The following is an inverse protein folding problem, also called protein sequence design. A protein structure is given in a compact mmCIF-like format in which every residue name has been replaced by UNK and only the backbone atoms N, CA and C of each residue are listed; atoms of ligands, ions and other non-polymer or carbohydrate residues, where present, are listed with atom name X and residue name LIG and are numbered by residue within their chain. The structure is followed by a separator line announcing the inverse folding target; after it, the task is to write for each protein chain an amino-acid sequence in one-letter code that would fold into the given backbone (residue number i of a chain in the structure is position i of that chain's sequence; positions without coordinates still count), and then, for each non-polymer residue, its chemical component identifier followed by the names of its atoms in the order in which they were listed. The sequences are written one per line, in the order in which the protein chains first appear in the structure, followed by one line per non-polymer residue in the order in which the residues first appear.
data_IF_891719162102
#
_entry.id   IF_891719162102
#
_cell.length_a   1.000
_cell.length_b   1.000
_cell.length_c   1.000
_cell.angle_alpha   90.00
_cell.angle_beta   90.00
_cell.angle_gamma   90.00
#
_symmetry.space_group_name_H-M   'P 1'
#
loop_
_entity.id
_entity.type
_entity.pdbx_description
1 polymer ?
#
# COMPACT_ATOMS: atom_id res chain seq x y z
N UNK A 1 42.65 -27.21 44.11
CA UNK A 1 43.06 -25.92 44.97
C UNK A 1 44.01 -26.01 44.80
N UNK A 2 44.68 -24.56 44.12
CA UNK A 2 46.23 -24.06 44.49
C UNK A 2 46.32 -23.02 43.48
N UNK A 3 45.99 -21.82 43.98
CA UNK A 3 46.67 -20.28 43.93
C UNK A 3 47.31 -20.16 42.85
N UNK A 4 46.93 -18.60 42.29
CA UNK A 4 47.42 -17.33 41.85
C UNK A 4 48.63 -17.11 40.91
N UNK A 5 48.49 -16.51 39.61
CA UNK A 5 49.38 -15.24 40.05
C UNK A 5 48.67 -14.42 38.54
N UNK A 6 48.21 -13.22 38.91
CA UNK A 6 48.17 -12.14 37.71
C UNK A 6 49.56 -11.78 37.18
N UNK A 7 49.75 -11.64 36.07
CA UNK A 7 50.96 -10.89 35.49
C UNK A 7 50.30 -9.74 34.79
N UNK A 8 50.27 -8.46 35.74
CA UNK A 8 50.06 -7.20 34.88
C UNK A 8 51.09 -6.84 33.95
N UNK A 9 51.39 -6.70 32.33
CA UNK A 9 52.29 -5.58 31.56
C UNK A 9 51.76 -4.38 31.11
N UNK A 10 51.66 -3.52 31.50
CA UNK A 10 51.38 -2.13 30.69
C UNK A 10 52.76 -2.17 29.96
N UNK A 11 52.29 -1.96 28.67
CA UNK A 11 53.45 -0.64 27.87
C UNK A 11 52.34 0.25 27.02
N UNK A 12 52.54 1.08 27.84
CA UNK A 12 52.30 2.61 27.08
C UNK A 12 53.04 3.02 26.29
N UNK A 13 52.27 3.70 24.99
CA UNK A 13 53.38 4.88 24.00
C UNK A 13 53.44 4.50 22.80
N UNK A 14 53.22 4.85 21.78
CA UNK A 14 52.58 6.34 21.01
C UNK A 14 52.44 5.95 19.86
N UNK A 15 50.97 6.47 19.13
CA UNK A 15 50.75 7.01 17.99
C UNK A 15 49.48 7.64 17.38
N UNK A 16 49.09 9.15 18.12
CA UNK A 16 48.53 9.97 17.97
C UNK A 16 48.26 9.97 15.69
N UNK A 17 47.53 9.81 15.84
CA UNK A 17 46.61 10.33 14.51
C UNK A 17 45.43 11.00 14.56
N UNK A 18 44.77 11.91 14.89
CA UNK A 18 43.56 12.26 14.70
C UNK A 18 43.56 12.87 13.78
N UNK A 19 42.53 12.14 12.34
CA UNK A 19 42.22 12.84 11.27
C UNK A 19 40.76 12.09 11.24
N UNK A 20 39.50 13.15 11.56
CA UNK A 20 38.09 13.34 11.07
C UNK A 20 37.84 12.32 9.93
N UNK A 21 36.89 11.21 10.10
CA UNK A 21 36.11 10.91 9.37
C UNK A 21 34.99 11.19 9.66
N UNK A 22 34.03 12.73 9.48
CA UNK A 22 32.68 13.01 9.48
C UNK A 22 32.12 11.59 9.29
N UNK A 23 31.03 12.04 10.79
CA UNK A 23 30.08 10.78 10.99
C UNK A 23 29.39 11.03 9.85
N UNK A 24 29.31 9.46 8.99
CA UNK A 24 28.57 9.46 7.93
C UNK A 24 27.34 9.18 8.55
N UNK A 25 26.89 10.39 8.19
CA UNK A 25 24.84 10.74 8.54
C UNK A 25 24.62 9.18 8.32
N UNK A 26 23.69 9.13 9.09
CA UNK A 26 23.00 8.06 8.92
C UNK A 26 21.94 9.16 7.95
N UNK A 27 22.56 8.56 6.68
CA UNK A 27 21.35 9.04 5.95
C UNK A 27 20.05 8.03 5.87
N UNK A 28 19.15 9.29 6.84
CA UNK A 28 17.81 8.54 6.95
C UNK A 28 17.40 8.16 5.89
N UNK A 29 17.41 6.54 5.79
CA UNK A 29 16.77 5.69 5.09
C UNK A 29 15.11 6.99 5.34
N UNK A 30 14.60 7.49 4.22
CA UNK A 30 13.47 8.17 4.33
C UNK A 30 12.27 7.14 4.64
N UNK A 31 11.74 6.64 5.53
CA UNK A 31 10.95 5.80 5.76
C UNK A 31 9.67 5.75 4.68
N UNK A 32 10.16 5.00 3.69
CA UNK A 32 9.69 4.51 2.34
C UNK A 32 8.25 5.04 2.40
N UNK A 33 7.46 6.53 2.08
CA UNK A 33 6.49 6.75 2.16
C UNK A 33 5.42 5.69 1.66
N UNK A 34 4.58 5.10 2.21
CA UNK A 34 4.23 4.02 2.33
C UNK A 34 2.83 4.45 1.34
N UNK A 35 2.54 3.06 -0.10
CA UNK A 35 1.70 4.05 -1.46
C UNK A 35 0.53 3.96 -1.11
N UNK A 36 -0.39 5.38 -1.12
CA UNK A 36 -1.82 5.31 -1.03
C UNK A 36 -1.97 4.84 -2.57
N UNK A 37 -3.65 3.74 -2.20
CA UNK A 37 -4.18 3.35 -3.57
C UNK A 37 -5.29 4.39 -3.70
N UNK A 38 -5.44 4.34 -4.96
CA UNK A 38 -6.91 4.36 -5.31
C UNK A 38 -7.59 4.00 -5.96
N UNK A 39 -8.72 3.38 -5.76
CA UNK A 39 -9.59 2.81 -6.67
C UNK A 39 -10.90 3.71 -7.39
N UNK A 40 -11.00 3.06 -8.62
CA UNK A 40 -12.26 4.06 -9.33
C UNK A 40 -12.81 2.93 -10.31
N UNK A 41 -14.21 2.92 -10.28
CA UNK A 41 -15.41 2.11 -10.92
C UNK A 41 -16.20 3.40 -11.68
N UNK A 42 -16.71 2.44 -12.53
CA UNK A 42 -17.79 2.53 -13.70
C UNK A 42 -19.12 2.09 -12.79
N UNK A 43 -20.16 2.12 -12.95
CA UNK A 43 -21.31 1.78 -12.26
C UNK A 43 -22.43 1.67 -13.23
N UNK A 44 -23.02 0.85 -13.68
CA UNK A 44 -24.32 0.64 -14.98
C UNK A 44 -24.96 0.85 -13.68
N UNK A 45 -25.74 0.52 -12.38
CA UNK A 45 -26.67 0.58 -11.92
C UNK A 45 -26.16 0.86 -10.67
N UNK A 46 -26.91 0.65 -9.69
CA UNK A 46 -26.43 0.61 -8.07
C UNK A 46 -27.95 0.84 -7.27
N UNK A 47 -28.21 0.92 -5.79
CA UNK A 47 -28.70 1.00 -4.71
C UNK A 47 -28.26 1.05 -3.78
N UNK A 48 -28.85 1.93 -2.78
CA UNK A 48 -28.24 2.00 -1.06
C UNK A 48 -29.89 2.23 -0.45
N UNK A 49 -29.75 0.22 0.00
CA UNK A 49 -30.81 -0.19 1.00
C UNK A 49 -30.21 -0.54 2.23
N UNK A 50 -31.19 -0.33 3.19
CA UNK A 50 -30.61 -0.98 4.56
C UNK A 50 -28.86 -1.21 4.71
N UNK A 51 -28.15 0.24 4.41
CA UNK A 51 -27.27 -0.16 5.31
C UNK A 51 -26.19 -1.01 3.99
N UNK A 52 -26.63 -1.37 2.76
CA UNK A 52 -25.90 -1.95 1.92
C UNK A 52 -26.00 -0.87 0.74
N UNK A 53 -24.68 -0.62 0.24
CA UNK A 53 -24.52 0.00 -1.23
C UNK A 53 -24.26 -1.71 -2.11
N UNK A 54 -24.99 -1.55 -3.20
CA UNK A 54 -24.86 -2.37 -4.38
C UNK A 54 -24.76 -2.04 -5.28
N UNK A 55 -23.55 -2.28 -6.44
CA UNK A 55 -23.32 -2.16 -7.50
C UNK A 55 -23.17 -2.75 -8.70
N UNK A 56 -24.07 -2.70 -9.58
CA UNK A 56 -23.35 -3.46 -10.85
C UNK A 56 -22.57 -3.11 -11.80
N UNK A 57 -21.57 -3.90 -11.87
CA UNK A 57 -20.06 -3.48 -12.42
C UNK A 57 -20.16 -3.79 -13.88
N UNK A 58 -19.78 -2.70 -14.57
CA UNK A 58 -19.42 -2.25 -16.07
C UNK A 58 -18.71 -3.63 -16.44
N UNK A 59 -17.76 -3.55 -15.54
CA UNK A 59 -16.77 -4.80 -15.51
C UNK A 59 -15.94 -5.92 -14.35
N UNK A 60 -15.51 -6.56 -14.45
CA UNK A 60 -14.93 -7.17 -13.36
C UNK A 60 -14.17 -6.82 -12.68
N UNK A 61 -13.56 -5.56 -13.41
CA UNK A 61 -11.73 -5.10 -12.72
C UNK A 61 -12.42 -3.51 -11.98
N UNK A 62 -11.19 -3.56 -10.96
CA UNK A 62 -10.91 -2.30 -10.71
C UNK A 62 -9.91 -1.58 -11.38
N UNK A 63 -9.87 -0.47 -11.38
CA UNK A 63 -8.61 0.75 -12.35
C UNK A 63 -8.02 1.11 -10.23
N UNK A 64 -6.80 0.91 -10.70
CA UNK A 64 -6.57 1.57 -9.40
C UNK A 64 -4.96 2.59 -9.48
N UNK A 65 -4.81 3.55 -9.18
CA UNK A 65 -3.61 4.12 -8.77
C UNK A 65 -3.02 4.20 -7.59
N UNK A 66 -1.60 3.71 -7.50
CA UNK A 66 -0.94 3.80 -5.99
C UNK A 66 -0.20 4.98 -6.50
N UNK A 67 0.50 5.62 -5.35
CA UNK A 67 1.35 6.88 -5.26
C UNK A 67 2.34 6.44 -4.58
N UNK A 68 3.76 7.15 -4.71
CA UNK A 68 4.59 7.04 -4.08
C UNK A 68 5.19 5.50 -3.55
N UNK A 69 6.57 5.48 -3.67
CA UNK A 69 7.34 6.11 -4.64
C UNK A 69 7.77 6.74 -6.15
N UNK A 70 6.45 5.56 -6.80
CA UNK A 70 6.71 5.37 -8.30
C UNK A 70 5.16 5.40 -8.62
N UNK A 71 5.11 6.39 -9.04
CA UNK A 71 3.41 6.15 -9.75
C UNK A 71 2.72 4.72 -10.23
N UNK A 72 2.03 3.47 -9.73
CA UNK A 72 1.91 2.62 -10.61
C UNK A 72 0.10 2.57 -10.86
N UNK A 73 -0.17 2.39 -12.26
CA UNK A 73 -1.48 2.54 -12.47
C UNK A 73 -1.44 0.94 -13.12
N UNK A 74 -3.05 0.76 -12.95
CA UNK A 74 -2.85 -0.91 -13.66
C UNK A 74 -4.68 -1.03 -13.43
N UNK A 75 -5.20 -2.19 -13.40
CA UNK A 75 -6.42 -2.90 -12.94
C UNK A 75 -5.87 -4.65 -12.23
N UNK A 76 -7.35 -4.38 -11.20
CA UNK A 76 -7.20 -5.63 -10.17
C UNK A 76 -8.58 -6.57 -10.30
N UNK A 77 -8.52 -7.74 -10.76
CA UNK A 77 -9.70 -8.08 -10.22
C UNK A 77 -10.84 -7.68 -9.51
N UNK A 78 -12.46 -7.49 -8.71
CA UNK A 78 -12.80 -7.64 -8.06
C UNK A 78 -12.58 -8.53 -6.78
N UNK A 79 -12.57 -10.05 -7.55
CA UNK A 79 -11.93 -11.21 -6.74
C UNK A 79 -10.94 -10.55 -5.80
N UNK A 80 -9.88 -10.56 -6.54
CA UNK A 80 -8.68 -10.31 -5.94
C UNK A 80 -8.52 -9.03 -4.74
N UNK A 81 -9.54 -8.06 -5.05
CA UNK A 81 -9.91 -7.36 -4.04
C UNK A 81 -10.69 -7.33 -2.84
N UNK A 82 -11.39 -8.30 -3.43
CA UNK A 82 -12.18 -8.90 -1.83
C UNK A 82 -11.22 -9.76 -1.18
N UNK A 83 -10.36 -10.96 -1.83
CA UNK A 83 -9.26 -11.29 -0.94
C UNK A 83 -8.36 -10.26 -0.08
N UNK A 84 -7.73 -9.50 -0.99
CA UNK A 84 -6.72 -8.57 -0.32
C UNK A 84 -7.79 -7.80 0.87
N UNK A 85 -8.98 -7.69 0.85
CA UNK A 85 -9.60 -7.06 1.89
C UNK A 85 -10.00 -7.80 2.85
N UNK A 86 -10.17 -9.04 2.54
CA UNK A 86 -10.54 -10.17 3.64
C UNK A 86 -9.81 -10.56 4.67
N UNK A 87 -7.93 -10.35 3.94
CA UNK A 87 -6.71 -10.85 4.48
C UNK A 87 -6.77 -9.54 5.33
N UNK A 88 -7.16 -9.14 5.40
CA UNK A 88 -6.46 -7.53 6.37
C UNK A 88 -5.15 -7.17 6.10
N UNK A 89 -4.91 -7.30 5.21
CA UNK A 89 -3.26 -7.11 4.69
C UNK A 89 -3.04 -5.51 5.06
N UNK A 90 -3.57 -5.04 4.49
CA UNK A 90 -3.79 -3.35 3.99
C UNK A 90 -4.72 -2.40 5.37
N UNK A 91 -5.08 -3.36 6.23
CA UNK A 91 -5.94 -2.65 7.13
C UNK A 91 -7.52 -2.12 6.88
N UNK A 92 -7.81 -2.58 5.91
CA UNK A 92 -9.50 -2.43 5.48
C UNK A 92 -10.33 -2.54 6.23
N UNK A 93 -10.35 -3.55 6.94
CA UNK A 93 -11.29 -3.96 8.52
C UNK A 93 -10.74 -2.99 9.34
N UNK A 94 -9.79 -2.80 9.89
CA UNK A 94 -8.89 -1.53 11.07
C UNK A 94 -9.59 -0.31 10.77
N UNK A 95 -9.43 0.24 9.83
CA UNK A 95 -9.70 1.55 8.59
C UNK A 95 -10.75 1.52 7.90
N UNK A 96 -11.53 1.73 7.73
CA UNK A 96 -12.92 1.61 7.16
C UNK A 96 -12.27 2.60 6.15
N UNK A 97 -12.19 2.43 4.54
CA UNK A 97 -11.98 3.21 3.34
C UNK A 97 -13.27 4.07 2.85
N UNK A 98 -12.64 5.57 2.72
CA UNK A 98 -13.83 6.46 2.75
C UNK A 98 -13.95 6.00 0.75
N UNK A 99 -15.50 6.17 0.36
CA UNK A 99 -15.99 5.89 -0.87
C UNK A 99 -16.39 7.09 -1.27
N UNK A 100 -16.33 7.99 -2.23
CA UNK A 100 -17.03 8.85 -3.17
C UNK A 100 -17.70 8.18 -4.35
N UNK A 101 -18.92 8.15 -4.21
CA UNK A 101 -20.16 8.10 -5.17
C UNK A 101 -20.54 8.85 -5.88
N UNK A 102 -20.71 9.17 -6.68
CA UNK A 102 -20.90 10.38 -8.27
C UNK A 102 -21.95 9.77 -8.90
N UNK A 103 -23.27 10.67 -8.34
CA UNK A 103 -24.40 10.22 -9.60
C UNK A 103 -25.04 11.49 -10.25
N UNK A 104 -24.56 11.03 -11.69
CA UNK A 104 -25.02 12.80 -12.18
C UNK A 104 -24.04 13.96 -11.49
N UNK A 105 -24.47 15.02 -11.10
CA UNK A 105 -23.98 15.84 -10.48
C UNK A 105 -24.16 15.91 -8.80
N UNK A 106 -24.65 14.59 -8.28
CA UNK A 106 -24.53 14.69 -6.86
C UNK A 106 -23.39 13.49 -5.87
N UNK A 107 -22.67 13.86 -5.39
CA UNK A 107 -21.78 13.34 -4.84
C UNK A 107 -22.07 12.97 -3.16
N UNK A 108 -22.05 11.64 -3.11
CA UNK A 108 -22.41 10.71 -1.52
C UNK A 108 -21.13 10.34 -1.43
N UNK A 109 -20.66 10.97 0.33
CA UNK A 109 -19.65 9.87 0.66
C UNK A 109 -20.16 8.53 1.83
N UNK A 110 -19.04 7.48 1.57
CA UNK A 110 -19.09 6.61 2.50
C UNK A 110 -18.06 6.07 2.72
N UNK A 111 -18.59 5.26 4.19
CA UNK A 111 -17.41 4.23 4.92
C UNK A 111 -18.14 3.36 4.35
N UNK A 112 -17.09 2.40 3.92
CA UNK A 112 -17.19 0.85 3.15
C UNK A 112 -16.52 -0.01 4.50
N UNK A 113 -17.50 -1.38 4.31
CA UNK A 113 -17.18 -2.35 5.20
C UNK A 113 -17.74 -3.53 4.25
N UNK A 114 -17.47 -5.04 4.80
CA UNK A 114 -17.85 -5.81 4.16
C UNK A 114 -18.05 -6.14 2.78
N UNK A 115 -16.93 -5.97 2.07
CA UNK A 115 -17.20 -6.45 0.41
C UNK A 115 -17.45 -7.59 0.20
N UNK A 116 -18.68 -7.84 -0.89
CA UNK A 116 -19.07 -8.79 -1.71
C UNK A 116 -18.88 -9.25 -2.95
N UNK A 117 -18.65 -10.13 -3.79
CA UNK A 117 -18.59 -10.24 -5.13
C UNK A 117 -19.49 -11.27 -5.47
N UNK A 118 -20.51 -11.37 -6.35
CA UNK A 118 -21.71 -12.18 -6.94
C UNK A 118 -20.59 -12.70 -8.22
N UNK A 119 -20.18 -11.94 -8.77
CA UNK A 119 -19.68 -12.26 -10.17
C UNK A 119 -19.71 -10.69 -10.98
N UNK A 120 -21.18 -10.07 -10.73
CA UNK A 120 -21.46 -8.97 -11.32
C UNK A 120 -21.78 -7.82 -10.71
N UNK A 121 -22.10 -8.09 -9.36
CA UNK A 121 -22.14 -7.05 -8.48
C UNK A 121 -21.49 -7.30 -6.92
N UNK A 122 -21.12 -5.97 -7.33
CA UNK A 122 -19.90 -5.53 -5.76
C UNK A 122 -21.22 -4.92 -4.61
N UNK A 123 -20.79 -5.62 -3.67
CA UNK A 123 -21.43 -4.83 -2.43
C UNK A 123 -20.96 -4.63 -1.43
N UNK A 124 -21.15 -3.54 -0.31
CA UNK A 124 -20.82 -3.37 0.65
C UNK A 124 -21.94 -2.96 1.68
N UNK A 125 -21.43 -3.79 2.83
CA UNK A 125 -21.76 -2.33 4.16
C UNK A 125 -21.40 -1.60 4.41
N UNK A 126 -22.51 -0.27 4.28
CA UNK A 126 -22.18 1.31 4.01
C UNK A 126 -22.64 2.10 4.61
N UNK A 127 -21.81 3.25 5.14
CA UNK A 127 -22.71 4.46 6.01
C UNK A 127 -22.34 5.31 5.43
N UNK A 128 -23.13 6.17 5.71
CA UNK A 128 -23.16 7.69 4.77
C UNK A 128 -22.28 8.57 5.80
N UNK A 129 -21.75 9.12 5.88
CA UNK A 129 -20.57 10.22 5.86
C UNK A 129 -20.79 11.35 5.46
N UNK A 130 -21.47 11.43 4.47
CA UNK A 130 -22.17 12.86 3.78
C UNK A 130 -22.98 12.79 3.06
N UNK A 131 -23.77 13.91 2.61
CA UNK A 131 -24.94 13.87 1.08
C UNK A 131 -25.82 13.00 1.37
N UNK A 132 -26.58 13.02 0.37
CA UNK A 132 -27.89 12.06 0.77
C UNK A 132 -28.37 10.70 -0.66
N UNK A 133 -27.74 9.15 -0.17
CA UNK A 133 -28.07 9.16 -1.44
C UNK A 133 -29.54 8.55 -2.12
N UNK A 134 -29.43 8.70 -3.51
CA UNK A 134 -30.31 8.05 -4.07
C UNK A 134 -30.58 6.52 -3.61
N UNK A 135 -31.72 6.00 -3.02
CA UNK A 135 -32.42 4.63 -2.95
C UNK A 135 -31.65 3.87 -4.22
N UNK A 136 -31.37 4.00 -5.39
CA UNK A 136 -31.46 3.66 -6.80
C UNK A 136 -30.90 4.74 -7.79
N UNK A 137 -30.17 3.83 -8.42
CA UNK A 137 -29.35 5.00 -9.55
C UNK A 137 -28.96 4.38 -11.06
N UNK A 138 -28.96 5.11 -12.01
CA UNK A 138 -28.47 4.33 -12.63
C UNK A 138 -26.80 4.90 -12.94
N UNK A 139 -26.12 5.28 -14.07
CA UNK A 139 -25.03 5.30 -14.25
C UNK A 139 -24.32 5.94 -13.00
N UNK A 140 -23.41 6.13 -12.35
CA UNK A 140 -22.55 6.26 -11.62
C UNK A 140 -20.51 5.67 -11.33
N UNK A 141 -20.35 6.55 -10.51
CA UNK A 141 -18.65 6.69 -10.55
C UNK A 141 -18.53 6.39 -9.02
N UNK A 142 -17.80 5.47 -9.57
CA UNK A 142 -17.14 5.28 -7.76
C UNK A 142 -16.11 5.49 -7.43
N UNK A 143 -14.78 6.24 -6.57
CA UNK A 143 -13.78 6.34 -5.67
C UNK A 143 -13.76 5.55 -4.69
N UNK A 144 -12.65 5.09 -4.41
CA UNK A 144 -12.52 4.39 -3.26
C UNK A 144 -11.07 5.06 -2.48
N UNK A 145 -10.84 5.83 -1.64
CA UNK A 145 -9.70 6.19 -0.87
C UNK A 145 -9.61 4.86 -0.14
N UNK A 146 -8.84 3.88 -0.69
CA UNK A 146 -8.43 2.95 -0.25
C UNK A 146 -6.23 2.65 0.43
N UNK A 147 -6.27 3.77 1.70
CA UNK A 147 -5.85 3.53 3.04
C UNK A 147 -5.06 4.46 2.73
N UNK A 148 -4.50 5.35 3.29
CA UNK A 148 -2.99 6.04 4.07
C UNK A 148 -2.57 4.72 4.58
N UNK A 149 -1.36 4.29 4.50
CA UNK A 149 -0.59 3.04 4.88
C UNK A 149 0.44 3.55 5.93
N UNK A 150 -0.24 3.74 7.32
CA UNK A 150 0.81 3.60 8.67
C UNK A 150 1.43 2.22 8.13
N UNK A 151 3.06 2.72 8.23
CA UNK A 151 3.76 1.28 8.15
C UNK A 151 4.21 0.83 6.59
N UNK A 152 5.10 0.97 5.56
CA UNK A 152 5.45 0.41 4.68
C UNK A 152 6.34 -0.67 4.61
N UNK A 153 5.93 -2.08 5.70
CA UNK A 153 6.05 -2.97 5.23
C UNK A 153 5.20 -4.19 4.94
N UNK A 154 3.75 -3.73 4.61
CA UNK A 154 2.64 -4.90 4.55
C UNK A 154 2.66 -5.23 3.11
N UNK A 155 2.62 -4.24 1.96
CA UNK A 155 2.52 -3.68 0.41
C UNK A 155 3.58 -4.53 -0.78
N UNK A 156 4.16 -5.51 0.14
CA UNK A 156 4.67 -5.70 -0.72
C UNK A 156 4.40 -7.06 -1.65
N UNK A 157 3.28 -7.88 -0.70
CA UNK A 157 2.65 -9.13 -0.96
C UNK A 157 1.90 -8.98 -2.32
N UNK A 158 0.71 -7.79 -2.43
CA UNK A 158 0.39 -7.88 -3.99
C UNK A 158 1.23 -6.79 -4.46
N UNK A 159 2.38 -6.17 -4.55
CA UNK A 159 2.73 -5.43 -5.80
C UNK A 159 4.07 -6.54 -6.02
N UNK A 160 4.50 -7.12 -5.50
CA UNK A 160 5.27 -8.19 -5.72
C UNK A 160 4.42 -9.30 -6.85
N UNK A 161 3.29 -9.60 -6.74
CA UNK A 161 2.51 -10.62 -7.41
C UNK A 161 2.12 -9.91 -9.16
N UNK A 162 2.42 -8.59 -9.35
CA UNK A 162 1.95 -7.56 -9.68
C UNK A 162 3.02 -7.80 -11.29
N UNK A 163 2.82 -8.35 -12.01
CA UNK A 163 3.86 -8.65 -13.50
C UNK A 163 4.81 -7.02 -13.17
N UNK A 164 4.33 -6.23 -13.90
CA UNK A 164 4.84 -4.81 -13.87
C UNK A 164 5.95 -4.62 -12.83
N UNK A 165 5.54 -4.96 -11.93
CA UNK A 165 6.86 -4.50 -9.94
C UNK A 165 7.12 -5.79 -10.06
N UNK A 166 7.00 -7.05 -10.09
CA UNK A 166 8.12 -8.01 -10.21
C UNK A 166 9.24 -7.19 -10.84
N UNK A 167 8.89 -6.95 -12.30
CA UNK A 167 9.91 -6.82 -13.55
C UNK A 167 10.78 -5.05 -12.45
N UNK A 168 10.02 -3.99 -12.47
CA UNK A 168 10.81 -2.97 -11.81
C UNK A 168 11.45 -3.26 -10.86
N UNK A 169 11.31 -4.05 -10.08
CA UNK A 169 11.83 -4.92 -8.62
C UNK A 169 13.11 -5.47 -8.95
N UNK A 170 13.18 -6.33 -10.19
CA UNK A 170 13.98 -7.31 -10.98
C UNK A 170 14.86 -6.32 -11.78
N UNK A 171 14.49 -5.44 -12.30
CA UNK A 171 15.13 -4.33 -13.01
C UNK A 171 16.20 -3.27 -11.77
N UNK A 172 15.49 -3.19 -10.52
CA UNK A 172 15.93 -2.08 -9.68
C UNK A 172 17.31 -3.29 -8.35
N UNK A 173 17.15 -4.33 -8.55
CA UNK A 173 17.94 -5.20 -8.01
C UNK A 173 18.58 -5.24 -8.99
N UNK A 174 18.66 -6.29 -9.95
CA UNK A 174 20.12 -6.08 -10.74
C UNK A 174 20.79 -4.92 -11.19
N UNK A 175 20.22 -3.78 -11.22
CA UNK A 175 21.46 -2.28 -11.03
C UNK A 175 21.97 -2.49 -9.82
N UNK A 176 21.38 -2.56 -9.31
CA UNK A 176 21.99 -2.32 -7.46
C UNK A 176 23.15 -3.71 -7.80
N UNK A 177 22.77 -4.82 -7.99
CA UNK A 177 23.77 -5.77 -8.17
C UNK A 177 25.41 -5.24 -8.86
N UNK A 178 24.39 -5.19 -10.13
CA UNK A 178 26.23 -4.51 -10.98
C UNK A 178 26.57 -3.64 -10.41
N UNK A 179 25.87 -2.44 -9.92
CA UNK A 179 26.92 -1.33 -9.31
C UNK A 179 28.02 -1.52 -7.99
N UNK A 180 27.51 -2.71 -7.20
CA UNK A 180 27.94 -3.06 -6.09
C UNK A 180 29.42 -4.17 -6.87
N UNK A 181 29.02 -5.16 -7.99
CA UNK A 181 29.91 -5.38 -8.81
C UNK A 181 30.89 -4.42 -8.98
N UNK A 182 30.44 -3.51 -9.94
CA UNK A 182 31.16 -2.38 -10.01
C UNK A 182 32.10 -1.90 -9.34
N UNK A 183 31.90 -1.52 -8.14
CA UNK A 183 32.37 -1.22 -6.91
C UNK A 183 33.63 -2.13 -6.27
N UNK A 184 33.28 -3.35 -6.43
CA UNK A 184 34.60 -4.42 -5.73
C UNK A 184 35.35 -4.74 -6.73
N UNK A 185 35.60 -4.20 -8.02
CA UNK A 185 36.53 -4.62 -9.22
C UNK A 185 37.96 -3.87 -8.64
N UNK A 186 37.98 -3.35 -7.96
CA UNK A 186 39.15 -2.56 -7.37
C UNK A 186 40.01 -3.06 -6.34
#
# INVERSE_FOLDING_TARGET
MNRLTKAFSLVASVALIVSVLAGCGKTKEDAAQAPSFFLFQTVSHGAFENGVLSLEMASPRLFFVAQAPDRIEGHLAVAQFIDAWNSDSEGYRTNSPKALLTIGNNTVEFSLASPQWDGIKLSFSAEVVSGTPAPRFDAAELFIDAIPTQTAATTSTLLGDAPAIAMGNLYQATSQAIANAAHNVH
#
